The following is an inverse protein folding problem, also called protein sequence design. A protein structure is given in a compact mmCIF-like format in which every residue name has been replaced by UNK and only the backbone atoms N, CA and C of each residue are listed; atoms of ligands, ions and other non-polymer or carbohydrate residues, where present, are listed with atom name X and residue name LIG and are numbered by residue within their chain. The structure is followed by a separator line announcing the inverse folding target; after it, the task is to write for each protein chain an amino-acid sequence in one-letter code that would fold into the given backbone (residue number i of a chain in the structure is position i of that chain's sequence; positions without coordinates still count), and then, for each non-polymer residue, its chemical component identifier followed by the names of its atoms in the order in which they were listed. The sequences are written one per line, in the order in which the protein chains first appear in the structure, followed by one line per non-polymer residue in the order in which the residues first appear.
data_IF_591942283325
#
_entry.id   IF_591942283325
#
_cell.length_a   1.000
_cell.length_b   1.000
_cell.length_c   1.000
_cell.angle_alpha   90.00
_cell.angle_beta   90.00
_cell.angle_gamma   90.00
#
_symmetry.space_group_name_H-M   'P 1'
#
loop_
_entity.id
_entity.type
_entity.pdbx_description
1 polymer ?
#
# COMPACT_ATOMS: atom_id res chain seq x y z
N UNK A 1 129.10 -15.90 38.03
CA UNK A 1 128.49 -14.41 38.23
C UNK A 1 127.35 -14.67 37.01
N UNK A 2 125.89 -13.79 37.95
CA UNK A 2 124.73 -14.41 37.73
C UNK A 2 124.49 -13.78 36.89
N UNK A 3 123.80 -13.76 35.58
CA UNK A 3 123.55 -12.97 34.95
C UNK A 3 121.89 -12.81 34.85
N UNK A 4 121.26 -11.47 35.00
CA UNK A 4 120.00 -10.86 35.36
C UNK A 4 119.15 -10.95 34.29
N UNK A 5 118.33 -11.62 33.41
CA UNK A 5 117.61 -12.01 32.46
C UNK A 5 116.39 -10.67 32.28
N UNK A 6 116.53 -9.87 31.46
CA UNK A 6 115.79 -9.10 31.54
C UNK A 6 114.35 -8.75 30.94
N UNK A 7 113.44 -8.49 32.16
CA UNK A 7 111.70 -8.87 32.58
C UNK A 7 110.87 -7.47 32.19
N UNK A 8 112.20 -6.37 31.44
CA UNK A 8 111.29 -5.08 30.75
C UNK A 8 110.07 -5.38 29.72
N UNK A 9 110.86 -6.39 29.09
CA UNK A 9 109.59 -6.25 27.41
C UNK A 9 108.68 -7.05 27.69
N UNK A 10 108.65 -7.92 28.52
CA UNK A 10 107.12 -8.95 29.24
C UNK A 10 106.59 -7.84 30.00
N UNK A 11 106.70 -6.55 30.93
CA UNK A 11 106.43 -5.79 31.48
C UNK A 11 105.59 -4.77 30.40
N UNK A 12 106.39 -4.64 29.27
CA UNK A 12 105.99 -3.41 28.41
C UNK A 12 104.53 -4.33 27.72
N UNK A 13 104.41 -4.94 27.10
CA UNK A 13 103.64 -6.05 26.44
C UNK A 13 102.31 -6.21 27.36
N UNK A 14 102.88 -6.80 28.55
CA UNK A 14 101.80 -6.98 29.54
C UNK A 14 100.94 -5.49 29.90
N UNK A 15 101.38 -4.73 29.86
CA UNK A 15 100.76 -2.94 30.07
C UNK A 15 100.02 -2.37 28.98
N UNK A 16 100.61 -3.10 27.62
CA UNK A 16 99.63 -2.55 26.60
C UNK A 16 98.73 -3.57 26.57
N UNK A 17 98.96 -4.81 27.08
CA UNK A 17 97.48 -5.99 26.87
C UNK A 17 96.78 -5.15 27.71
N UNK A 18 96.99 -4.82 28.79
CA UNK A 18 96.07 -4.23 29.98
C UNK A 18 95.64 -3.03 29.90
N UNK A 19 96.12 -1.97 28.90
CA UNK A 19 95.35 -1.02 28.38
C UNK A 19 94.21 -1.20 27.14
N UNK A 20 94.90 -2.12 26.41
CA UNK A 20 93.65 -2.56 24.99
C UNK A 20 92.69 -3.31 26.11
N UNK A 21 92.84 -4.16 26.67
CA UNK A 21 91.89 -4.89 27.56
C UNK A 21 90.80 -4.16 28.13
N UNK A 22 91.45 -3.18 29.08
CA UNK A 22 90.65 -1.85 29.57
C UNK A 22 89.73 -0.98 28.58
N UNK A 23 90.19 -0.80 27.38
CA UNK A 23 89.86 -0.03 26.29
C UNK A 23 88.39 -0.86 25.73
N UNK A 24 88.86 -2.60 25.53
CA UNK A 24 87.86 -3.16 25.40
C UNK A 24 86.33 -3.53 26.70
N UNK A 25 87.00 -3.63 27.52
CA UNK A 25 85.80 -3.78 29.00
C UNK A 25 84.92 -2.19 28.61
N UNK A 26 85.59 -0.92 28.88
CA UNK A 26 84.81 0.04 28.78
C UNK A 26 83.59 0.39 27.41
N UNK A 27 84.42 -0.24 25.92
CA UNK A 27 83.64 0.17 24.66
C UNK A 27 82.23 -1.11 24.87
N UNK A 28 82.56 -1.99 25.50
CA UNK A 28 81.30 -3.12 26.11
C UNK A 28 80.87 -2.58 26.48
N UNK A 29 81.06 -1.99 27.74
CA UNK A 29 80.12 -1.19 29.10
C UNK A 29 79.48 -0.20 28.29
N UNK A 30 79.93 1.36 27.47
CA UNK A 30 79.00 1.81 26.73
C UNK A 30 78.18 0.84 25.65
N UNK A 31 78.89 0.24 24.83
CA UNK A 31 77.69 -0.51 24.25
C UNK A 31 76.44 -1.27 24.90
N UNK A 32 76.81 -1.83 25.74
CA UNK A 32 75.64 -2.65 26.52
C UNK A 32 74.77 -1.63 27.05
N UNK A 33 75.17 -0.41 27.64
CA UNK A 33 74.39 0.83 27.94
C UNK A 33 73.16 1.30 27.22
N UNK A 34 74.08 1.74 25.91
CA UNK A 34 73.66 2.46 24.62
C UNK A 34 72.52 1.32 24.09
N UNK A 35 72.57 0.23 23.81
CA UNK A 35 71.36 -0.80 23.59
C UNK A 35 70.60 -1.34 24.79
N UNK A 36 70.71 -1.00 26.38
CA UNK A 36 70.09 -1.01 26.93
C UNK A 36 68.95 0.40 26.93
N UNK A 37 69.30 1.30 26.46
CA UNK A 37 68.69 2.67 26.81
C UNK A 37 67.55 2.52 25.30
N UNK A 38 68.36 1.53 24.37
CA UNK A 38 67.86 1.81 23.26
C UNK A 38 66.40 0.41 22.79
N UNK A 39 66.52 -0.60 23.73
CA UNK A 39 66.00 -1.29 23.73
C UNK A 39 64.27 -0.58 25.27
N UNK A 40 64.74 -0.34 26.32
CA UNK A 40 64.11 0.64 26.99
C UNK A 40 62.80 1.84 26.36
N UNK A 41 63.75 2.35 25.17
CA UNK A 41 62.93 2.80 24.47
C UNK A 41 61.75 2.51 23.58
N UNK A 42 62.38 1.48 22.36
CA UNK A 42 61.35 0.90 21.66
C UNK A 42 60.70 -0.26 22.93
N UNK A 43 60.66 -0.63 23.88
CA UNK A 43 59.32 -1.24 24.66
C UNK A 43 58.66 -0.23 25.01
N UNK A 44 59.03 0.84 26.02
CA UNK A 44 58.08 2.50 26.20
C UNK A 44 57.14 2.14 24.60
N UNK A 45 57.75 2.23 23.45
CA UNK A 45 57.31 2.99 22.41
C UNK A 45 56.53 1.40 21.81
N UNK A 46 56.62 0.60 21.93
CA UNK A 46 55.64 -0.62 21.59
C UNK A 46 54.42 -0.46 22.57
N UNK A 47 54.85 -0.56 23.91
CA UNK A 47 53.32 -0.28 24.66
C UNK A 47 52.59 1.06 24.27
N UNK A 48 52.95 2.14 24.10
CA UNK A 48 51.97 3.03 23.20
C UNK A 48 51.25 2.33 21.93
N UNK A 49 52.34 2.04 20.97
CA UNK A 49 51.16 1.48 20.13
C UNK A 49 50.20 0.45 20.56
N UNK A 50 50.57 -0.56 21.74
CA UNK A 50 49.49 -1.39 22.10
C UNK A 50 48.37 -0.37 22.68
N UNK A 51 48.64 0.55 23.25
CA UNK A 51 47.63 1.71 23.76
C UNK A 51 46.56 2.24 22.78
N UNK A 52 47.87 2.65 21.95
CA UNK A 52 46.95 2.83 20.18
C UNK A 52 45.54 2.14 19.92
N UNK A 53 46.29 1.16 19.81
CA UNK A 53 45.34 -0.69 19.12
C UNK A 53 44.19 -0.63 20.03
N UNK A 54 44.56 -0.33 21.40
CA UNK A 54 43.12 -1.28 22.79
C UNK A 54 42.61 0.49 22.56
N UNK A 55 42.93 1.51 22.48
CA UNK A 55 41.87 2.45 22.16
C UNK A 55 41.11 2.31 20.81
N UNK A 56 41.70 2.08 19.93
CA UNK A 56 40.71 1.51 18.47
C UNK A 56 39.80 0.82 18.45
N UNK A 57 40.13 -0.49 19.31
CA UNK A 57 39.50 -1.76 19.76
C UNK A 57 38.20 -1.27 20.40
N UNK A 58 38.31 -0.37 21.49
CA UNK A 58 37.12 -0.03 22.52
C UNK A 58 36.12 0.93 21.71
N UNK A 59 36.86 2.16 20.58
CA UNK A 59 35.88 2.78 19.99
C UNK A 59 34.68 1.61 19.04
N UNK A 60 35.46 0.87 18.19
CA UNK A 60 35.19 -0.09 17.75
C UNK A 60 33.74 -0.90 18.05
N UNK A 61 34.12 -1.16 19.46
CA UNK A 61 33.03 -2.11 20.65
C UNK A 61 32.01 -1.16 21.14
N UNK A 62 32.08 0.37 21.22
CA UNK A 62 30.90 0.85 21.21
C UNK A 62 30.37 1.72 20.16
N UNK A 63 31.16 1.76 18.62
CA UNK A 63 30.00 2.08 17.60
C UNK A 63 29.21 0.47 17.00
N UNK A 64 30.02 -0.74 18.06
CA UNK A 64 29.17 -1.60 17.37
C UNK A 64 27.68 -1.56 18.75
N UNK A 65 27.87 -1.48 19.80
CA UNK A 65 26.82 -1.23 20.45
C UNK A 65 25.69 -0.02 19.95
N UNK A 66 26.14 0.87 19.64
CA UNK A 66 25.16 1.85 19.31
C UNK A 66 24.51 1.54 18.17
N UNK A 67 25.17 0.83 17.03
CA UNK A 67 24.32 0.78 15.68
C UNK A 67 22.96 0.04 16.10
N UNK A 68 22.84 -0.49 16.97
CA UNK A 68 21.77 -1.39 17.05
C UNK A 68 21.22 -2.49 15.77
N UNK A 69 22.37 -2.94 15.32
CA UNK A 69 22.62 -4.01 13.91
C UNK A 69 23.75 -4.55 13.33
N UNK A 70 24.32 -5.98 13.87
CA UNK A 70 25.44 -5.85 13.60
C UNK A 70 26.22 -5.12 12.05
N UNK A 71 27.43 -4.13 12.41
CA UNK A 71 27.74 -4.13 11.32
C UNK A 71 29.22 -4.98 11.66
N UNK A 72 29.07 -6.06 10.25
CA UNK A 72 29.73 -7.03 9.92
C UNK A 72 31.48 -6.62 10.00
N UNK A 73 31.24 -5.31 9.17
CA UNK A 73 32.56 -4.83 8.49
C UNK A 73 33.10 -4.17 9.98
N UNK A 74 32.82 -3.51 11.18
CA UNK A 74 33.25 -3.45 12.54
C UNK A 74 33.56 -4.18 13.00
N UNK A 75 33.01 -4.98 13.21
CA UNK A 75 33.74 -6.26 13.69
C UNK A 75 34.37 -6.95 13.40
N UNK A 76 34.75 -7.07 11.91
CA UNK A 76 35.86 -7.49 11.75
C UNK A 76 36.64 -6.65 11.18
N UNK A 77 36.67 -5.48 11.54
CA UNK A 77 37.89 -4.31 11.88
C UNK A 77 38.41 -4.53 13.19
N UNK A 78 37.60 -4.68 13.67
CA UNK A 78 37.81 -4.58 15.39
C UNK A 78 38.42 -6.32 15.69
N UNK A 79 37.91 -7.06 15.08
CA UNK A 79 38.98 -8.61 15.00
C UNK A 79 40.21 -8.42 14.87
N UNK A 80 40.33 -8.13 13.51
CA UNK A 80 41.47 -7.45 13.00
C UNK A 80 43.03 -6.54 13.96
N UNK A 81 42.10 -5.77 14.49
CA UNK A 81 43.15 -4.98 15.31
C UNK A 81 43.69 -5.92 16.65
N UNK A 82 42.50 -6.82 16.92
CA UNK A 82 42.92 -8.00 18.39
C UNK A 82 44.06 -8.48 17.84
N UNK A 83 44.09 -8.89 16.76
CA UNK A 83 45.30 -9.80 16.23
C UNK A 83 46.25 -8.93 15.90
N UNK A 84 46.02 -7.97 15.36
CA UNK A 84 47.13 -6.69 15.69
C UNK A 84 47.84 -6.70 16.87
N UNK A 85 47.23 -6.55 17.82
CA UNK A 85 47.61 -6.09 19.21
C UNK A 85 48.44 -7.39 19.72
N UNK A 86 48.57 -8.67 19.47
CA UNK A 86 48.64 -9.82 19.75
C UNK A 86 50.45 -9.98 19.15
N UNK A 87 49.74 -9.45 17.79
CA UNK A 87 51.17 -9.59 17.15
C UNK A 87 51.97 -8.63 17.43
N UNK A 88 51.97 -7.40 18.16
CA UNK A 88 52.75 -6.16 18.60
C UNK A 88 53.09 -6.58 19.68
N UNK A 89 52.43 -7.62 20.52
CA UNK A 89 52.98 -7.55 22.04
C UNK A 89 53.79 -9.16 21.94
N UNK A 90 53.79 -9.71 21.02
CA UNK A 90 54.67 -11.07 21.11
C UNK A 90 56.42 -10.95 20.61
N UNK A 91 55.76 -9.53 19.56
CA UNK A 91 57.28 -9.25 18.97
C UNK A 91 58.61 -8.82 19.62
N UNK A 92 59.51 -9.13 19.04
CA UNK A 92 60.81 -8.52 19.63
C UNK A 92 61.34 -6.62 19.25
N UNK A 93 61.49 -6.06 20.33
CA UNK A 93 61.75 -4.61 20.36
C UNK A 93 62.88 -4.80 18.99
N UNK A 94 62.12 -3.81 17.80
CA UNK A 94 63.14 -3.96 16.68
C UNK A 94 62.55 -2.96 16.05
N UNK A 95 63.46 -1.92 15.55
CA UNK A 95 63.09 -0.14 14.94
C UNK A 95 62.44 -0.69 13.83
N UNK A 96 62.77 -1.83 12.95
CA UNK A 96 62.22 -1.51 11.53
C UNK A 96 60.94 -2.64 11.63
N UNK A 97 60.40 -3.21 12.42
CA UNK A 97 59.09 -3.67 12.89
C UNK A 97 57.94 -2.29 13.17
N UNK A 98 58.47 -2.28 14.48
CA UNK A 98 58.22 -1.02 14.69
C UNK A 98 57.48 -0.34 14.08
N UNK A 99 58.32 0.59 13.52
CA UNK A 99 58.27 1.60 12.22
C UNK A 99 56.68 0.75 11.49
N UNK A 100 57.19 -0.05 11.20
CA UNK A 100 55.80 -0.94 10.20
C UNK A 100 54.66 -0.78 10.97
N UNK A 101 54.19 -1.07 12.05
CA UNK A 101 53.10 -1.60 12.98
C UNK A 101 52.69 0.60 13.32
N UNK A 102 53.79 1.30 13.27
CA UNK A 102 53.42 2.77 13.53
C UNK A 102 52.32 3.28 12.07
N UNK A 103 52.98 2.60 10.90
CA UNK A 103 52.10 3.30 9.70
C UNK A 103 51.16 2.15 9.69
N UNK A 104 51.00 0.84 10.18
CA UNK A 104 49.72 0.83 10.10
C UNK A 104 48.74 0.69 11.36
N UNK A 105 48.87 1.44 12.14
CA UNK A 105 47.71 1.99 13.74
C UNK A 105 47.35 3.28 12.30
N UNK A 106 48.36 3.92 11.93
CA UNK A 106 47.97 5.35 10.91
C UNK A 106 47.19 4.80 9.63
N UNK A 107 46.95 3.78 9.37
CA UNK A 107 46.06 3.25 8.41
C UNK A 107 44.89 2.63 9.27
N UNK A 108 44.59 1.94 10.24
CA UNK A 108 43.45 1.73 10.83
C UNK A 108 42.75 2.42 11.41
N UNK A 109 43.72 3.75 12.19
CA UNK A 109 42.71 5.16 12.41
C UNK A 109 42.14 5.84 11.23
N UNK A 110 42.66 5.91 9.96
CA UNK A 110 42.45 6.55 8.55
C UNK A 110 40.68 5.83 8.31
N UNK A 111 41.00 4.47 8.42
CA UNK A 111 39.73 3.53 8.13
C UNK A 111 38.88 3.20 8.99
N UNK A 112 39.17 3.72 10.13
CA UNK A 112 38.03 3.79 11.72
C UNK A 112 37.68 5.05 10.66
N UNK A 113 37.77 6.10 10.70
CA UNK A 113 37.20 7.45 11.14
C UNK A 113 36.66 7.40 8.95
N UNK A 114 36.36 6.57 8.41
CA UNK A 114 35.95 6.40 7.15
C UNK A 114 34.67 5.43 7.65
N UNK A 115 35.09 4.56 8.54
CA UNK A 115 33.56 3.58 8.33
C UNK A 115 32.93 4.00 9.43
N UNK A 116 33.08 5.07 10.28
CA UNK A 116 32.09 5.83 11.23
C UNK A 116 31.62 6.88 10.58
N UNK A 117 32.50 7.55 9.56
CA UNK A 117 31.73 8.24 8.93
C UNK A 117 30.01 7.88 7.93
N UNK A 118 30.50 6.48 7.46
CA UNK A 118 29.36 5.56 6.56
C UNK A 118 28.44 5.23 7.56
N UNK A 119 29.16 4.84 9.06
CA UNK A 119 27.80 4.28 9.80
C UNK A 119 27.12 5.66 10.26
N UNK A 120 27.29 7.01 10.37
CA UNK A 120 26.47 7.67 10.72
C UNK A 120 25.64 8.32 9.51
N UNK A 121 26.50 8.06 8.46
CA UNK A 121 25.43 8.89 7.09
C UNK A 121 24.18 7.18 7.00
N UNK A 122 24.99 6.45 7.37
CA UNK A 122 23.32 4.77 7.28
C UNK A 122 22.67 5.27 8.31
N UNK A 123 22.95 5.41 9.67
CA UNK A 123 22.63 5.93 10.04
C UNK A 123 20.94 6.78 10.00
N UNK A 124 21.56 8.01 9.56
CA UNK A 124 21.20 9.21 9.50
C UNK A 124 19.84 8.60 8.42
N UNK A 125 19.99 8.42 7.16
CA UNK A 125 19.29 8.16 6.01
C UNK A 125 18.47 6.97 6.55
N UNK A 126 18.91 5.82 7.32
CA UNK A 126 17.45 4.95 7.83
C UNK A 126 16.09 5.50 8.93
N UNK A 127 17.23 6.83 9.72
CA UNK A 127 15.80 7.42 10.57
C UNK A 127 15.05 8.24 9.41
N UNK A 128 15.84 8.83 8.40
CA UNK A 128 15.21 9.89 7.40
C UNK A 128 14.00 9.03 6.70
N UNK A 129 14.58 7.65 6.33
CA UNK A 129 13.58 6.36 5.64
C UNK A 129 12.57 6.33 6.46
N UNK A 130 12.50 6.06 7.63
CA UNK A 130 11.50 5.60 8.59
C UNK A 130 10.50 6.94 9.04
N UNK A 131 11.42 8.07 9.23
CA UNK A 131 9.72 8.96 9.37
C UNK A 131 9.03 9.78 8.00
N UNK A 132 10.16 9.10 6.89
CA UNK A 132 9.63 9.40 5.94
C UNK A 132 8.32 8.31 5.26
N UNK A 133 8.68 7.01 5.71
CA UNK A 133 7.86 5.59 5.65
C UNK A 133 6.41 6.46 6.33
N UNK A 134 6.69 6.76 7.82
CA UNK A 134 5.90 6.87 8.83
C UNK A 134 4.70 7.94 8.53
N UNK A 135 5.30 8.68 7.91
CA UNK A 135 4.65 10.37 7.35
C UNK A 135 3.68 9.56 6.40
N UNK A 136 3.94 8.77 5.33
CA UNK A 136 3.80 8.43 4.00
C UNK A 136 2.77 7.43 4.34
N UNK A 137 2.58 6.65 5.62
CA UNK A 137 1.74 5.98 5.96
C UNK A 137 0.63 6.92 6.32
N UNK A 138 0.41 7.42 7.57
CA UNK A 138 -0.27 8.17 7.53
C UNK A 138 -1.13 8.99 7.15
N UNK A 139 -0.95 9.47 6.03
CA UNK A 139 -1.12 10.40 4.58
C UNK A 139 -1.70 9.32 3.81
N UNK A 140 -1.26 7.79 3.57
CA UNK A 140 -2.30 6.60 2.92
C UNK A 140 -3.71 6.50 3.85
N UNK A 141 -3.08 6.47 4.48
CA UNK A 141 -4.42 5.69 6.12
C UNK A 141 -5.47 6.84 5.38
N UNK A 142 -4.98 8.24 6.02
CA UNK A 142 -6.38 9.62 5.80
C UNK A 142 -6.58 9.62 4.07
N UNK A 143 -6.12 9.07 3.34
CA UNK A 143 -6.49 8.95 2.13
C UNK A 143 -7.50 7.77 1.67
N UNK A 144 -6.98 6.88 2.23
CA UNK A 144 -7.96 5.52 2.61
C UNK A 144 -9.27 6.02 3.20
N UNK A 145 -9.04 6.02 4.72
CA UNK A 145 -10.79 7.08 5.17
C UNK A 145 -11.33 7.69 4.30
N UNK A 146 -10.81 8.64 3.31
CA UNK A 146 -11.55 9.39 3.18
C UNK A 146 -12.23 8.68 1.55
N UNK A 147 -11.35 8.32 0.77
CA UNK A 147 -12.04 7.38 -0.36
C UNK A 147 -13.07 6.75 0.03
N UNK A 148 -13.07 5.91 1.46
CA UNK A 148 -14.22 5.20 1.33
C UNK A 148 -15.09 5.45 2.10
N UNK A 149 -15.39 6.96 2.53
CA UNK A 149 -16.34 7.88 2.88
C UNK A 149 -17.03 8.43 1.48
N UNK A 150 -16.19 9.03 0.91
CA UNK A 150 -17.10 9.17 -0.47
C UNK A 150 -17.46 7.86 -1.44
N UNK A 151 -17.15 6.44 -1.14
CA UNK A 151 -17.56 5.24 -1.44
C UNK A 151 -19.08 5.46 -1.24
N UNK A 152 -19.03 5.55 0.22
CA UNK A 152 -20.38 5.12 0.96
C UNK A 152 -21.20 6.47 0.62
N UNK A 153 -20.85 7.89 0.10
CA UNK A 153 -21.66 9.06 0.25
C UNK A 153 -22.08 8.78 -1.26
N UNK A 154 -21.67 8.34 -2.23
CA UNK A 154 -21.64 8.17 -3.97
C UNK A 154 -23.36 6.83 -3.40
N UNK A 155 -22.69 5.77 -3.40
CA UNK A 155 -23.55 4.38 -2.97
C UNK A 155 -24.85 5.15 -2.50
N UNK A 156 -24.72 5.56 -1.45
CA UNK A 156 -26.40 6.24 -0.85
C UNK A 156 -26.87 7.58 -1.88
N UNK A 157 -26.03 8.28 -2.21
CA UNK A 157 -26.55 9.21 -3.54
C UNK A 157 -27.16 8.41 -4.67
N UNK A 158 -26.58 7.57 -5.34
CA UNK A 158 -27.06 6.57 -6.30
C UNK A 158 -28.56 5.68 -5.65
N UNK A 159 -28.41 5.84 -4.78
CA UNK A 159 -29.42 5.00 -4.53
C UNK A 159 -30.98 5.93 -3.83
N UNK A 160 -30.28 7.01 -3.68
CA UNK A 160 -31.64 8.22 -3.50
C UNK A 160 -32.08 8.66 -4.98
N UNK A 161 -31.22 8.68 -5.89
CA UNK A 161 -31.37 9.18 -6.87
C UNK A 161 -31.98 8.21 -7.48
N UNK A 162 -31.89 7.18 -7.75
CA UNK A 162 -32.73 5.73 -8.12
C UNK A 162 -34.23 5.60 -7.70
N UNK A 163 -34.27 5.77 -6.28
CA UNK A 163 -35.57 6.03 -6.10
C UNK A 163 -36.28 6.80 -5.99
N UNK A 164 -35.74 8.28 -6.21
CA UNK A 164 -36.35 9.80 -6.52
C UNK A 164 -36.27 9.37 -8.02
N UNK A 165 -36.02 9.08 -8.93
CA UNK A 165 -35.97 9.50 -10.51
C UNK A 165 -37.05 8.18 -10.77
N UNK A 166 -37.62 7.74 -10.02
CA UNK A 166 -38.86 5.89 -10.34
C UNK A 166 -39.88 6.90 -10.53
N UNK A 167 -40.54 6.91 -11.76
CA UNK A 167 -41.62 7.26 -12.42
C UNK A 167 -43.01 6.47 -11.52
N UNK A 168 -44.37 7.62 -11.12
CA UNK A 168 -45.01 7.21 -10.12
C UNK A 168 -46.57 7.68 -11.32
N UNK A 169 -47.39 6.89 -11.07
CA UNK A 169 -48.98 7.26 -11.72
C UNK A 169 -49.71 8.53 -10.81
N UNK A 170 -50.00 9.49 -11.16
CA UNK A 170 -50.71 10.65 -10.32
C UNK A 170 -52.27 10.39 -10.46
N UNK A 171 -52.66 9.23 -11.24
CA UNK A 171 -53.85 9.23 -11.73
C UNK A 171 -54.09 7.83 -12.67
N UNK A 172 -55.34 6.70 -12.53
CA UNK A 172 -54.85 5.53 -13.28
C UNK A 172 -56.65 5.36 -13.24
N UNK A 173 -57.21 5.40 -14.61
CA UNK A 173 -58.43 4.69 -14.66
C UNK A 173 -58.50 4.06 -16.00
N UNK A 174 -59.46 2.90 -15.82
CA UNK A 174 -59.99 2.42 -16.93
C UNK A 174 -61.56 2.05 -17.21
N UNK A 175 -61.64 2.52 -18.83
CA UNK A 175 -63.11 2.29 -19.04
C UNK A 175 -63.51 1.27 -19.88
N UNK A 176 -64.29 1.05 -20.17
CA UNK A 176 -65.21 -0.39 -20.95
C UNK A 176 -66.01 0.66 -21.73
N UNK A 177 -65.32 0.53 -23.35
CA UNK A 177 -65.84 1.25 -24.39
C UNK A 177 -66.32 0.33 -25.79
N UNK A 178 -67.91 0.52 -26.26
CA UNK A 178 -68.00 0.34 -26.93
C UNK A 178 -68.27 1.22 -28.11
N UNK A 179 -67.55 0.91 -29.48
CA UNK A 179 -67.76 1.88 -30.71
C UNK A 179 -69.12 1.88 -31.27
N UNK A 180 -69.37 3.02 -31.45
CA UNK A 180 -70.44 2.55 -32.15
C UNK A 180 -70.21 2.82 -34.18
N UNK A 181 -71.57 3.03 -35.04
CA UNK A 181 -71.05 2.59 -36.05
C UNK A 181 -70.40 3.56 -36.65
N UNK A 182 -70.56 5.03 -36.28
CA UNK A 182 -69.80 6.27 -36.45
C UNK A 182 -68.56 6.42 -35.85
N UNK A 183 -67.88 5.41 -35.33
CA UNK A 183 -66.96 5.48 -34.81
C UNK A 183 -66.38 6.20 -33.45
N UNK A 184 -67.52 6.47 -32.52
CA UNK A 184 -67.48 6.79 -31.37
C UNK A 184 -67.89 5.68 -30.31
N UNK A 185 -66.81 6.22 -29.33
CA UNK A 185 -66.30 5.30 -28.19
C UNK A 185 -67.59 6.02 -26.86
N UNK A 186 -68.04 4.62 -26.59
CA UNK A 186 -69.40 5.70 -25.21
C UNK A 186 -68.33 4.19 -24.34
N UNK A 187 -68.85 4.79 -23.00
CA UNK A 187 -68.58 3.78 -21.70
C UNK A 187 -69.54 2.95 -21.97
N UNK A 188 -69.59 1.99 -21.31
CA UNK A 188 -70.57 0.71 -20.90
C UNK A 188 -69.84 -0.09 -19.88
N UNK A 189 -70.71 -0.63 -19.21
CA UNK A 189 -70.33 -1.88 -17.99
C UNK A 189 -71.36 -3.31 -18.34
N UNK A 190 -71.34 -3.44 -19.88
CA UNK A 190 -72.09 -4.39 -20.52
C UNK A 190 -70.97 -5.00 -20.94
N UNK A 191 -70.66 -6.51 -20.63
CA UNK A 191 -69.63 -7.19 -21.22
C UNK A 191 -69.86 -7.26 -22.57
N UNK A 192 -70.96 -7.81 -23.04
CA UNK A 192 -71.44 -8.11 -24.62
C UNK A 192 -71.49 -7.28 -25.15
N UNK A 193 -71.71 -5.85 -24.87
CA UNK A 193 -71.79 -4.34 -25.73
C UNK A 193 -70.32 -3.55 -25.80
N UNK A 194 -69.09 -4.24 -25.16
CA UNK A 194 -67.85 -4.13 -24.73
C UNK A 194 -67.31 -4.02 -26.33
N UNK A 195 -66.36 -3.17 -26.38
CA UNK A 195 -65.49 -3.27 -27.88
C UNK A 195 -63.98 -3.51 -27.53
N UNK A 196 -63.32 -2.58 -26.18
CA UNK A 196 -61.79 -2.16 -25.84
C UNK A 196 -62.07 -1.36 -25.12
N UNK A 197 -61.04 -1.88 -24.14
CA UNK A 197 -60.70 -1.03 -22.34
C UNK A 197 -59.49 0.13 -23.00
N UNK A 198 -60.05 0.90 -22.50
CA UNK A 198 -59.38 2.18 -22.73
C UNK A 198 -58.98 2.41 -21.56
N UNK A 199 -57.70 2.63 -21.28
CA UNK A 199 -56.60 1.95 -20.56
C UNK A 199 -55.86 3.54 -20.30
N UNK A 200 -55.60 4.89 -19.31
CA UNK A 200 -55.38 6.18 -18.99
C UNK A 200 -55.07 6.44 -17.85
N UNK A 201 -53.79 6.57 -18.24
CA UNK A 201 -52.85 6.85 -16.89
C UNK A 201 -52.24 8.69 -16.71
N UNK A 202 -51.85 8.54 -16.13
CA UNK A 202 -51.25 10.28 -16.07
C UNK A 202 -49.92 10.23 -15.60
N UNK A 203 -48.62 9.71 -15.89
CA UNK A 203 -47.59 9.93 -15.67
C UNK A 203 -46.78 11.08 -14.59
N UNK A 204 -46.61 10.88 -13.35
CA UNK A 204 -46.54 12.03 -12.55
C UNK A 204 -44.87 13.21 -13.29
N UNK A 205 -45.15 13.95 -12.97
CA UNK A 205 -44.20 14.82 -13.03
C UNK A 205 -42.93 14.73 -12.23
N UNK A 206 -41.71 14.51 -12.77
CA UNK A 206 -40.62 14.53 -11.71
C UNK A 206 -39.16 14.77 -12.16
N UNK A 207 -38.50 15.40 -11.52
CA UNK A 207 -37.09 16.65 -12.00
C UNK A 207 -36.09 15.81 -11.85
N UNK A 208 -36.30 14.63 -11.41
CA UNK A 208 -35.04 14.17 -11.36
C UNK A 208 -35.08 12.60 -12.16
N UNK A 209 -36.26 12.11 -12.67
CA UNK A 209 -36.17 11.61 -13.54
C UNK A 209 -35.51 11.91 -14.98
N UNK A 210 -34.78 10.58 -15.52
CA UNK A 210 -34.35 10.95 -17.30
C UNK A 210 -35.51 11.78 -18.11
N UNK A 211 -35.95 12.38 -18.72
CA UNK A 211 -36.04 12.96 -20.17
C UNK A 211 -35.81 11.87 -21.03
N UNK A 212 -36.86 11.33 -21.92
CA UNK A 212 -36.92 9.84 -23.26
C UNK A 212 -38.28 9.52 -23.47
N UNK A 213 -37.28 8.46 -24.38
CA UNK A 213 -38.33 7.51 -24.64
C UNK A 213 -38.58 6.61 -23.12
N UNK A 214 -39.93 6.31 -22.96
CA UNK A 214 -40.47 4.79 -22.20
C UNK A 214 -41.10 4.55 -22.62
N UNK A 215 -41.32 3.04 -21.89
CA UNK A 215 -42.28 1.80 -22.16
C UNK A 215 -42.84 1.45 -21.27
N UNK A 216 -44.13 1.31 -21.13
CA UNK A 216 -44.71 0.84 -20.14
C UNK A 216 -45.49 -0.33 -20.14
N UNK A 217 -45.41 -1.51 -19.38
CA UNK A 217 -46.39 -2.81 -19.57
C UNK A 217 -47.85 -3.06 -19.07
N UNK A 218 -48.83 -2.91 -19.84
CA UNK A 218 -50.37 -2.99 -19.62
C UNK A 218 -50.34 -4.52 -19.46
N UNK A 219 -50.71 -5.08 -18.47
CA UNK A 219 -51.47 -6.27 -17.87
C UNK A 219 -53.02 -6.41 -17.53
N UNK A 220 -53.98 -6.64 -18.43
CA UNK A 220 -55.07 -6.90 -18.12
C UNK A 220 -55.90 -8.30 -18.12
N UNK A 221 -55.97 -9.00 -16.97
CA UNK A 221 -56.40 -9.77 -16.56
C UNK A 221 -58.08 -9.88 -16.46
N UNK A 222 -58.54 -11.22 -17.25
CA UNK A 222 -59.65 -11.47 -17.32
C UNK A 222 -60.20 -12.16 -15.92
N UNK A 223 -62.00 -12.35 -15.58
CA UNK A 223 -62.54 -13.14 -14.62
C UNK A 223 -61.75 -14.28 -13.82
N UNK A 224 -61.16 -15.06 -15.10
CA UNK A 224 -60.30 -15.98 -14.42
C UNK A 224 -59.23 -16.05 -14.10
N UNK A 225 -58.61 -14.56 -14.41
CA UNK A 225 -57.21 -14.64 -14.14
C UNK A 225 -56.03 -14.75 -15.49
N UNK A 226 -56.34 -14.81 -16.25
CA UNK A 226 -55.62 -14.58 -17.31
C UNK A 226 -55.51 -13.90 -18.28
N UNK A 227 -54.23 -13.30 -18.42
CA UNK A 227 -53.76 -12.24 -19.33
C UNK A 227 -54.58 -12.42 -21.17
N UNK A 228 -55.02 -11.19 -21.34
CA UNK A 228 -56.26 -10.56 -22.16
C UNK A 228 -55.52 -10.33 -23.39
N UNK A 229 -55.78 -10.89 -24.72
CA UNK A 229 -54.90 -10.34 -25.76
C UNK A 229 -53.75 -11.19 -26.02
N UNK A 230 -52.92 -10.55 -26.87
CA UNK A 230 -51.97 -11.07 -26.96
C UNK A 230 -50.95 -11.02 -25.99
N UNK A 231 -50.37 -12.05 -25.98
CA UNK A 231 -49.66 -12.74 -24.20
C UNK A 231 -48.39 -12.50 -24.69
N UNK A 232 -47.22 -11.54 -24.12
CA UNK A 232 -46.46 -11.16 -24.26
C UNK A 232 -45.22 -11.29 -22.70
N UNK A 233 -44.24 -11.69 -22.90
CA UNK A 233 -43.13 -12.15 -21.83
C UNK A 233 -42.00 -11.19 -22.03
N UNK A 234 -41.92 -10.00 -20.58
CA UNK A 234 -40.92 -9.66 -20.62
C UNK A 234 -40.07 -10.10 -19.22
N UNK A 235 -38.44 -9.80 -19.09
CA UNK A 235 -38.08 -10.41 -18.30
C UNK A 235 -37.00 -9.12 -17.91
N UNK A 236 -36.64 -8.85 -16.75
CA UNK A 236 -35.39 -7.54 -16.34
C UNK A 236 -34.17 -8.38 -16.06
N UNK A 237 -32.97 -7.33 -15.81
CA UNK A 237 -31.62 -8.31 -15.59
C UNK A 237 -31.42 -8.81 -14.32
N UNK A 238 -32.58 -8.11 -13.31
CA UNK A 238 -33.01 -8.59 -11.62
C UNK A 238 -33.38 -10.21 -11.75
N UNK A 239 -33.94 -10.65 -13.20
CA UNK A 239 -34.76 -11.77 -13.29
C UNK A 239 -36.42 -11.54 -12.62
N UNK A 240 -36.63 -10.60 -12.33
CA UNK A 240 -38.22 -9.86 -12.74
C UNK A 240 -38.55 -10.56 -14.39
N UNK A 241 -40.04 -11.42 -14.01
CA UNK A 241 -40.58 -11.57 -15.46
C UNK A 241 -42.08 -11.35 -14.92
N UNK A 242 -42.81 -11.17 -16.04
CA UNK A 242 -44.43 -10.10 -16.29
C UNK A 242 -44.50 -11.29 -17.92
N UNK A 243 -45.94 -11.41 -17.50
CA UNK A 243 -46.56 -11.58 -18.76
C UNK A 243 -48.06 -10.04 -18.97
N UNK A 244 -47.71 -9.51 -19.83
CA UNK A 244 -48.42 -8.16 -20.47
C UNK A 244 -49.06 -8.61 -21.93
N UNK A 245 -50.40 -7.71 -21.82
CA UNK A 245 -51.29 -7.81 -22.55
C UNK A 245 -50.40 -6.79 -24.03
N UNK A 246 -50.15 -5.61 -23.91
CA UNK A 246 -49.56 -4.68 -24.58
C UNK A 246 -48.69 -3.93 -23.99
N UNK A 247 -47.61 -3.32 -24.66
CA UNK A 247 -46.60 -2.34 -24.42
C UNK A 247 -47.22 -0.64 -24.61
N UNK A 248 -47.13 0.02 -23.79
CA UNK A 248 -47.23 1.95 -24.35
C UNK A 248 -46.02 2.04 -24.34
N UNK A 249 -45.51 2.65 -25.54
CA UNK A 249 -44.62 3.68 -25.56
C UNK A 249 -45.15 5.42 -25.65
N UNK A 250 -44.44 6.08 -25.02
CA UNK A 250 -43.96 7.65 -25.30
C UNK A 250 -43.24 8.73 -24.93
N UNK A 251 -42.96 9.52 -25.24
CA UNK A 251 -41.50 10.65 -24.85
C UNK A 251 -42.00 11.16 -23.11
N UNK A 252 -41.33 10.83 -22.23
CA UNK A 252 -41.47 11.84 -20.76
C UNK A 252 -40.53 12.94 -20.79
N UNK A 253 -41.25 14.16 -20.81
CA UNK A 253 -39.95 15.18 -20.64
C UNK A 253 -40.41 15.86 -19.20
N UNK A 254 -40.14 15.45 -18.05
CA UNK A 254 -40.18 15.89 -16.80
C UNK A 254 -41.34 16.16 -15.99
N UNK A 255 -42.18 16.45 -17.14
CA UNK A 255 -43.86 17.15 -16.95
C UNK A 255 -44.72 16.15 -16.55
N UNK A 256 -45.76 16.29 -15.96
CA UNK A 256 -47.01 15.41 -16.24
C UNK A 256 -47.91 14.85 -17.61
N UNK A 257 -48.05 13.74 -18.15
CA UNK A 257 -47.96 13.22 -18.89
C UNK A 257 -49.16 12.25 -18.94
N UNK A 258 -50.50 12.85 -19.84
CA UNK A 258 -51.68 11.87 -19.93
C UNK A 258 -51.45 10.62 -20.84
N UNK A 259 -51.33 9.37 -20.74
CA UNK A 259 -51.08 8.25 -21.81
C UNK A 259 -52.58 7.72 -21.69
N UNK A 260 -53.10 7.46 -23.20
CA UNK A 260 -54.17 6.29 -23.42
C UNK A 260 -53.92 5.31 -24.53
N UNK A 261 -53.92 3.84 -23.95
CA UNK A 261 -53.82 3.26 -25.03
C UNK A 261 -55.17 2.27 -24.63
N UNK A 262 -55.40 1.16 -25.51
CA UNK A 262 -56.93 0.49 -25.99
C UNK A 262 -56.10 -1.05 -25.94
N UNK A 263 -57.02 -1.88 -24.96
CA UNK A 263 -56.92 -3.44 -25.32
C UNK A 263 -58.33 -3.66 -25.87
N UNK A 264 -58.56 -4.10 -27.41
CA UNK A 264 -59.19 -4.35 -28.40
C UNK A 264 -59.63 -5.85 -27.96
N UNK A 265 -61.46 -5.93 -27.90
CA UNK A 265 -62.02 -7.24 -27.67
C UNK A 265 -61.56 -8.71 -28.07
N UNK A 266 -61.24 -9.79 -27.78
CA UNK A 266 -60.20 -10.74 -28.30
C UNK A 266 -61.19 -11.38 -28.65
N UNK A 267 -61.11 -12.84 -29.70
CA UNK A 267 -61.68 -13.65 -30.61
C UNK A 267 -63.39 -13.75 -30.39
N UNK A 268 -63.09 -14.26 -28.62
CA UNK A 268 -64.42 -14.28 -27.69
C UNK A 268 -64.74 -12.94 -27.30
N UNK A 269 -66.36 -12.62 -27.06
CA UNK A 269 -66.98 -12.05 -26.30
C UNK A 269 -66.43 -11.92 -24.99
N UNK A 270 -66.04 -10.08 -24.55
CA UNK A 270 -65.55 -10.10 -23.24
C UNK A 270 -66.94 -11.16 -22.00
N UNK A 271 -66.51 -11.31 -21.39
CA UNK A 271 -67.19 -12.50 -20.19
C UNK A 271 -67.88 -11.40 -18.89
N UNK A 272 -68.89 -11.60 -18.53
CA UNK A 272 -69.26 -10.90 -17.62
C UNK A 272 -68.35 -11.26 -16.10
N UNK A 273 -68.36 -10.33 -14.90
CA UNK A 273 -66.88 -10.39 -14.11
C UNK A 273 -66.11 -9.54 -13.82
N UNK A 274 -65.31 -9.48 -12.77
CA UNK A 274 -64.40 -8.72 -12.41
C UNK A 274 -63.00 -8.65 -13.44
N UNK A 275 -62.01 -7.71 -13.73
CA UNK A 275 -61.09 -7.61 -14.04
C UNK A 275 -60.35 -6.78 -13.81
N UNK A 276 -58.93 -7.38 -13.75
CA UNK A 276 -57.77 -5.93 -13.49
C UNK A 276 -56.54 -6.00 -14.38
N UNK A 277 -56.45 -4.50 -14.34
CA UNK A 277 -55.89 -3.67 -15.32
C UNK A 277 -54.26 -3.81 -14.28
N UNK A 278 -52.89 -3.55 -14.57
CA UNK A 278 -52.16 -3.83 -13.96
C UNK A 278 -50.94 -2.85 -15.08
N UNK A 279 -50.12 -1.78 -14.64
CA UNK A 279 -49.56 -0.89 -15.30
C UNK A 279 -48.21 -0.88 -14.93
N UNK A 280 -46.93 -1.54 -15.36
CA UNK A 280 -45.53 -1.68 -14.48
C UNK A 280 -44.32 -1.20 -15.92
N UNK A 281 -43.59 -0.58 -14.91
CA UNK A 281 -42.66 0.70 -15.76
C UNK A 281 -41.70 -0.24 -16.86
N UNK A 282 -40.80 0.70 -17.57
CA UNK A 282 -39.52 -0.38 -17.73
C UNK A 282 -38.99 -1.27 -16.95
N UNK A 283 -38.38 -1.16 -15.74
CA UNK A 283 -38.25 -2.10 -14.42
C UNK A 283 -38.68 -3.37 -14.55
N UNK A 284 -40.60 -2.80 -14.66
CA UNK A 284 -40.95 -4.11 -14.53
C UNK A 284 -41.66 -4.40 -12.88
N UNK A 285 -41.75 -2.61 -11.89
CA UNK A 285 -42.47 -2.47 -11.20
C UNK A 285 -43.81 -1.88 -11.46
N UNK A 286 -44.83 -2.34 -10.42
CA UNK A 286 -46.15 -2.10 -10.71
C UNK A 286 -46.07 -0.71 -10.35
N UNK A 287 -46.95 0.05 -10.92
CA UNK A 287 -46.92 1.53 -10.60
C UNK A 287 -48.57 1.43 -10.56
N UNK A 288 -49.46 0.63 -10.90
CA UNK A 288 -50.52 1.08 -10.33
C UNK A 288 -51.75 -0.74 -10.46
N UNK A 289 -52.56 -0.42 -10.03
CA UNK A 289 -53.44 -1.33 -10.29
C UNK A 289 -55.36 -0.91 -10.34
N UNK A 290 -56.26 -1.00 -11.18
CA UNK A 290 -57.17 -0.39 -11.00
C UNK A 290 -58.27 -1.97 -11.64
N UNK A 291 -58.97 -2.33 -10.65
CA UNK A 291 -60.28 -3.20 -11.21
C UNK A 291 -61.92 -2.45 -11.40
N UNK A 292 -62.08 -3.26 -12.44
CA UNK A 292 -63.82 -3.07 -12.75
C UNK A 292 -64.67 -4.11 -12.99
N UNK A 293 -66.08 -4.10 -13.04
CA UNK A 293 -66.59 -5.47 -13.35
C UNK A 293 -67.68 -5.10 -14.87
N UNK A 294 -67.89 -6.02 -15.54
CA UNK A 294 -68.65 -6.37 -16.69
C UNK A 294 -70.01 -6.69 -16.20
N UNK A 295 -71.13 -6.17 -16.61
CA UNK A 295 -72.21 -7.23 -16.28
C UNK A 295 -73.07 -7.72 -17.69
#
# INVERSE_FOLDING_TARGET
MTETKNNNGLKVLAALLGVVLLGTIIYTVSLYQDKKKTETVLTKEKELVVEDLNSLKSEYDKAILESNATNEELVTARDNIAKYIDSVKTMKADISALSRYRRQVDVLKAEREQLLKQVDSLTRSNTMIAMQRDSTYVELEKQTVFNDSLVVQNTQLADAVAKGSALNLSKFNVDAVKERNSGKLVSTQRARATDKFKICFTVADNVIAQAGDREFYLEVLDPQGNVMGESFSKTNDEGASITYSKATEFYYENKALDVCDYINKPASDFQDGNYMVNVYDDKLKLLGTSKFALK
#
